data_IF_232134694893
#
_entry.id   IF_232134694893
#
_cell.length_a   1.000
_cell.length_b   1.000
_cell.length_c   1.000
_cell.angle_alpha   90.00
_cell.angle_beta   90.00
_cell.angle_gamma   90.00
#
_symmetry.space_group_name_H-M   'P 1'
#
loop_
_entity.id
_entity.type
_entity.pdbx_description
1 polymer ?
#
# COMPACT_ATOMS: atom_id res chain seq x y z
N UNK A 1 -32.01 -8.48 -4.53
CA UNK A 1 -30.57 -8.17 -5.11
C UNK A 1 -29.96 -9.27 -3.60
N UNK A 2 -29.75 -10.65 -3.87
CA UNK A 2 -29.06 -11.35 -2.75
C UNK A 2 -27.81 -11.13 -2.61
N UNK A 3 -27.52 -10.07 -1.31
CA UNK A 3 -25.94 -10.04 -1.28
C UNK A 3 -25.27 -10.71 -0.81
N UNK A 4 -24.09 -11.00 -1.54
CA UNK A 4 -22.75 -11.90 -1.19
C UNK A 4 -22.44 -12.32 0.04
N UNK A 5 -22.42 -12.81 0.92
CA UNK A 5 -22.41 -13.28 2.26
C UNK A 5 -20.71 -14.31 2.24
N UNK A 6 -20.01 -13.25 2.90
CA UNK A 6 -18.33 -13.92 3.57
C UNK A 6 -18.96 -14.59 4.50
N UNK A 7 -18.90 -16.16 4.72
CA UNK A 7 -18.55 -16.83 5.62
C UNK A 7 -17.63 -17.05 6.38
N UNK A 8 -16.94 -17.09 7.76
CA UNK A 8 -16.23 -17.26 8.80
C UNK A 8 -16.43 -18.14 9.42
N UNK A 9 -15.75 -19.06 9.29
CA UNK A 9 -15.37 -20.58 10.73
C UNK A 9 -14.42 -19.61 11.69
N UNK A 10 -15.24 -20.17 12.70
CA UNK A 10 -14.21 -19.40 13.98
C UNK A 10 -13.63 -20.26 15.27
N UNK A 11 -13.40 -21.66 14.78
CA UNK A 11 -12.44 -22.60 15.30
C UNK A 11 -10.91 -22.76 14.72
N UNK A 12 -10.40 -22.18 15.70
CA UNK A 12 -9.16 -21.44 15.41
C UNK A 12 -8.05 -22.29 15.84
N UNK A 13 -6.57 -22.44 14.89
CA UNK A 13 -5.39 -23.37 15.69
C UNK A 13 -5.01 -22.22 16.39
N UNK A 14 -3.97 -22.23 17.48
CA UNK A 14 -3.32 -21.23 18.14
C UNK A 14 -2.16 -22.35 18.57
N UNK A 15 -0.71 -21.74 18.14
CA UNK A 15 0.38 -22.27 18.59
C UNK A 15 0.94 -21.28 19.63
N UNK A 16 1.09 -22.07 20.70
CA UNK A 16 2.21 -21.83 21.94
C UNK A 16 3.93 -21.26 21.46
N UNK A 17 4.52 -19.80 22.16
CA UNK A 17 5.52 -19.73 21.61
C UNK A 17 7.00 -20.97 21.97
N UNK A 18 6.07 -21.93 22.69
CA UNK A 18 7.48 -22.71 22.93
C UNK A 18 7.26 -24.02 23.32
N UNK A 19 5.74 -24.62 22.11
CA UNK A 19 5.17 -26.24 22.08
C UNK A 19 4.79 -26.28 20.80
N UNK A 20 5.22 -27.50 20.75
CA UNK A 20 5.63 -27.85 19.47
C UNK A 20 3.26 -29.00 18.92
N UNK A 21 2.74 -28.51 20.39
CA UNK A 21 1.35 -29.11 20.09
C UNK A 21 0.43 -27.84 20.06
N UNK A 22 0.09 -27.93 18.92
CA UNK A 22 -1.07 -26.69 18.32
C UNK A 22 -2.28 -26.72 19.67
N UNK A 23 -2.66 -25.56 20.21
CA UNK A 23 -3.76 -25.61 21.06
C UNK A 23 -5.45 -25.11 20.14
N UNK A 24 -6.17 -25.50 20.80
CA UNK A 24 -7.47 -25.00 20.12
C UNK A 24 -7.82 -23.76 20.63
N UNK A 25 -8.05 -22.16 20.21
CA UNK A 25 -8.47 -21.66 20.50
C UNK A 25 -9.67 -21.05 20.13
N UNK A 26 -10.67 -20.93 21.24
CA UNK A 26 -12.06 -20.81 21.36
C UNK A 26 -12.50 -19.10 21.31
N UNK A 27 -11.74 -18.66 20.86
CA UNK A 27 -11.68 -17.21 20.44
C UNK A 27 -12.87 -16.55 19.05
N UNK A 28 -13.75 -16.25 19.49
CA UNK A 28 -14.97 -16.50 18.34
C UNK A 28 -14.43 -15.42 17.41
N UNK A 29 -13.62 -14.29 18.35
CA UNK A 29 -13.76 -13.16 16.90
C UNK A 29 -12.28 -13.39 16.10
N UNK A 30 -11.51 -14.46 16.14
CA UNK A 30 -10.30 -14.75 15.07
C UNK A 30 -11.14 -15.54 14.11
N UNK A 31 -11.07 -15.43 12.91
CA UNK A 31 -11.34 -15.90 11.39
C UNK A 31 -10.00 -17.32 11.51
N UNK A 32 -10.34 -18.34 11.23
CA UNK A 32 -9.86 -19.63 11.37
C UNK A 32 -9.49 -19.50 9.60
N UNK A 33 -10.63 -19.29 8.84
CA UNK A 33 -11.58 -19.65 7.61
C UNK A 33 -12.14 -18.29 6.70
N UNK A 34 -11.77 -18.28 5.56
CA UNK A 34 -12.48 -17.13 4.82
C UNK A 34 -12.77 -17.78 3.44
N UNK A 35 -14.09 -18.04 3.14
CA UNK A 35 -14.56 -18.23 1.84
C UNK A 35 -15.09 -16.95 1.05
N UNK A 36 -14.97 -16.99 0.14
CA UNK A 36 -15.01 -15.85 -1.18
C UNK A 36 -16.33 -16.30 -1.64
N UNK A 37 -17.57 -15.69 -1.73
CA UNK A 37 -18.61 -15.57 -2.96
C UNK A 37 -18.50 -16.58 -4.06
N UNK A 38 -18.89 -17.07 -4.58
CA UNK A 38 -18.71 -17.79 -5.73
C UNK A 38 -19.38 -16.51 -6.92
N UNK A 39 -19.44 -16.58 -8.02
CA UNK A 39 -18.99 -15.19 -8.77
C UNK A 39 -20.47 -15.27 -9.52
N UNK A 40 -20.92 -16.88 -9.57
CA UNK A 40 -22.14 -17.16 -10.70
C UNK A 40 -23.09 -17.15 -9.54
N UNK A 41 -23.23 -18.15 -8.44
CA UNK A 41 -24.19 -18.02 -7.34
C UNK A 41 -24.53 -17.21 -6.66
N UNK A 42 -23.21 -16.22 -6.49
CA UNK A 42 -22.78 -15.36 -4.79
C UNK A 42 -23.17 -15.94 -3.65
N UNK A 43 -22.73 -17.59 -3.49
CA UNK A 43 -22.50 -17.91 -2.34
C UNK A 43 -21.19 -18.61 -2.36
N UNK A 44 -20.66 -18.45 -0.93
CA UNK A 44 -19.28 -19.18 -0.89
C UNK A 44 -19.58 -20.92 -0.72
N UNK A 45 -17.89 -21.23 -1.34
CA UNK A 45 -18.02 -22.84 -1.45
C UNK A 45 -17.87 -23.45 -0.45
N UNK A 46 -18.39 -24.26 0.33
CA UNK A 46 -17.60 -24.68 1.87
C UNK A 46 -17.42 -25.80 1.45
N UNK A 47 -17.53 -26.47 0.50
CA UNK A 47 -17.04 -28.13 -0.11
C UNK A 47 -15.38 -28.01 -0.64
N UNK A 48 -15.44 -27.43 -1.00
CA UNK A 48 -13.52 -27.35 -1.13
C UNK A 48 -12.86 -26.86 0.03
N UNK A 49 -11.35 -26.51 -0.21
CA UNK A 49 -10.66 -25.44 0.72
C UNK A 49 -10.83 -24.03 0.67
N UNK A 50 -10.43 -24.09 1.92
CA UNK A 50 -10.71 -22.36 2.06
C UNK A 50 -9.89 -21.62 1.75
N UNK A 51 -10.95 -19.80 1.31
CA UNK A 51 -9.66 -19.17 -0.04
C UNK A 51 -8.29 -18.45 0.90
N UNK A 52 -9.00 -18.82 1.80
CA UNK A 52 -7.52 -18.26 3.20
C UNK A 52 -8.07 -18.94 4.52
N UNK A 53 -6.76 -19.88 4.67
CA UNK A 53 -7.18 -20.27 6.68
C UNK A 53 -5.97 -19.76 7.15
N UNK A 54 -6.11 -19.30 8.47
CA UNK A 54 -5.46 -18.73 9.55
C UNK A 54 -4.89 -19.61 10.36
N UNK A 55 -3.59 -19.26 10.94
CA UNK A 55 -3.05 -19.41 12.21
C UNK A 55 -3.05 -18.37 13.22
N UNK A 56 -2.43 -18.69 14.52
CA UNK A 56 -2.80 -17.28 15.49
C UNK A 56 -1.34 -17.82 16.55
N UNK A 57 -0.72 -16.51 16.80
CA UNK A 57 0.09 -16.80 18.53
C UNK A 57 -1.49 -16.45 19.45
N UNK A 58 -0.85 -16.72 20.05
CA UNK A 58 -1.64 -16.68 21.94
C UNK A 58 -2.35 -15.19 21.76
N UNK A 59 -1.03 -14.24 21.99
CA UNK A 59 -2.20 -12.52 21.85
C UNK A 59 -2.70 -11.99 20.34
N UNK A 60 -3.09 -13.67 19.65
CA UNK A 60 -4.07 -12.89 18.28
C UNK A 60 -3.64 -12.12 17.26
N UNK A 61 -1.84 -12.23 17.38
CA UNK A 61 -1.22 -12.32 15.89
C UNK A 61 -1.49 -12.98 15.27
N UNK A 62 -1.33 -12.70 13.72
CA UNK A 62 -1.62 -14.11 12.95
C UNK A 62 -0.38 -14.56 12.90
N UNK A 63 -0.33 -16.01 12.78
CA UNK A 63 1.01 -16.79 13.01
C UNK A 63 1.09 -16.93 11.17
N UNK A 64 -0.04 -17.59 10.72
CA UNK A 64 0.05 -18.28 9.30
C UNK A 64 -1.01 -18.03 8.60
N UNK A 65 -0.90 -17.37 7.56
CA UNK A 65 -2.17 -17.45 6.03
C UNK A 65 -1.70 -18.50 5.40
N UNK A 66 -2.73 -19.55 4.97
CA UNK A 66 -2.82 -20.21 3.70
C UNK A 66 -3.35 -20.03 2.59
N UNK A 67 -3.15 -19.49 1.10
CA UNK A 67 -4.08 -19.62 0.16
C UNK A 67 -4.55 -20.70 -0.19
N UNK A 68 -6.15 -20.48 -1.14
CA UNK A 68 -6.22 -21.64 -1.69
C UNK A 68 -5.55 -22.65 -2.54
N UNK A 69 -4.33 -21.73 -3.33
CA UNK A 69 -3.59 -22.22 -3.71
C UNK A 69 -2.43 -22.89 -2.78
N UNK A 70 -2.46 -23.42 -1.75
CA UNK A 70 -1.48 -24.07 -1.36
C UNK A 70 -0.73 -23.36 -0.58
N UNK A 71 0.14 -21.72 -1.05
CA UNK A 71 0.70 -21.14 -0.44
C UNK A 71 0.47 -20.67 0.80
N UNK A 72 1.67 -20.91 1.52
CA UNK A 72 1.28 -20.18 3.30
C UNK A 72 2.30 -19.32 3.42
N UNK A 73 1.61 -18.31 4.12
CA UNK A 73 2.63 -17.03 4.47
C UNK A 73 3.26 -17.32 5.91
N UNK A 74 4.30 -17.34 6.68
CA UNK A 74 4.22 -17.55 8.18
C UNK A 74 5.20 -16.33 8.53
N UNK A 75 4.20 -15.60 9.51
CA UNK A 75 4.71 -14.04 10.18
C UNK A 75 5.21 -14.27 11.39
N UNK A 76 7.06 -13.81 11.45
CA UNK A 76 6.94 -13.70 12.72
C UNK A 76 6.89 -12.19 13.04
N UNK A 77 7.22 -11.67 14.40
CA UNK A 77 7.40 -10.45 15.00
C UNK A 77 7.98 -10.31 15.74
N UNK A 78 8.36 -9.32 16.17
CA UNK A 78 9.18 -8.75 17.72
C UNK A 78 8.47 -8.68 18.70
N UNK A 79 9.07 -8.10 20.52
CA UNK A 79 8.09 -8.01 20.89
C UNK A 79 7.48 -6.81 21.14
N UNK A 80 7.53 -5.91 20.34
CA UNK A 80 6.43 -4.80 20.54
C UNK A 80 5.52 -5.24 19.62
N UNK A 81 5.14 -6.33 19.01
CA UNK A 81 4.03 -6.88 18.21
C UNK A 81 4.60 -5.99 16.77
N UNK A 82 5.62 -5.93 16.27
CA UNK A 82 5.71 -5.35 14.99
C UNK A 82 6.08 -6.41 13.93
N UNK A 83 5.81 -6.51 12.68
CA UNK A 83 6.34 -7.85 11.65
C UNK A 83 7.44 -7.55 11.69
N UNK A 84 8.43 -8.40 11.72
CA UNK A 84 9.90 -8.23 11.49
C UNK A 84 10.23 -9.61 9.88
N UNK A 85 9.44 -10.26 9.83
CA UNK A 85 9.59 -11.20 9.03
C UNK A 85 8.56 -12.14 8.37
N UNK A 86 8.43 -12.55 6.82
CA UNK A 86 7.37 -13.10 6.61
C UNK A 86 7.86 -14.63 5.69
N UNK A 87 8.00 -15.35 5.94
CA UNK A 87 8.39 -16.49 4.86
C UNK A 87 7.23 -16.95 4.09
N UNK A 88 7.56 -17.26 3.20
CA UNK A 88 6.26 -17.78 2.04
C UNK A 88 6.72 -19.20 1.72
N UNK A 89 5.95 -19.72 1.87
CA UNK A 89 6.35 -21.46 1.51
C UNK A 89 5.20 -21.96 0.41
N UNK A 90 5.85 -21.93 -1.00
CA UNK A 90 5.34 -22.48 -1.78
C UNK A 90 5.02 -24.00 -1.52
N UNK A 91 4.11 -24.71 -2.59
CA UNK A 91 3.91 -25.57 -2.08
C UNK A 91 4.27 -26.74 -3.95
N UNK A 92 4.40 -27.83 -4.04
CA UNK A 92 5.58 -28.68 -4.40
C UNK A 92 4.63 -28.24 -6.32
N UNK A 93 5.11 -28.70 -7.31
CA UNK A 93 5.00 -28.20 -8.15
C UNK A 93 3.89 -27.07 -8.66
N UNK A 94 4.02 -26.49 -7.95
CA UNK A 94 3.62 -24.91 -8.20
C UNK A 94 3.87 -24.33 -10.04
N UNK A 95 4.66 -24.31 -9.52
CA UNK A 95 5.52 -24.12 -11.13
C UNK A 95 5.48 -25.22 -12.21
N UNK A 96 5.30 -25.04 -13.53
CA UNK A 96 5.47 -25.49 -14.46
C UNK A 96 7.06 -26.20 -14.78
N UNK A 97 7.33 -27.18 -14.67
CA UNK A 97 8.86 -27.96 -15.22
C UNK A 97 8.82 -27.86 -16.99
N UNK A 98 9.64 -26.87 -17.13
CA UNK A 98 10.76 -26.77 -18.56
C UNK A 98 11.62 -27.25 -19.12
N UNK A 99 11.65 -28.59 -20.02
CA UNK A 99 12.96 -29.02 -20.28
C UNK A 99 12.88 -30.01 -18.88
N UNK A 100 12.44 -30.28 -18.35
CA UNK A 100 12.95 -31.53 -16.64
C UNK A 100 13.94 -30.38 -15.68
N UNK A 101 13.59 -29.21 -15.91
CA UNK A 101 13.97 -28.40 -14.35
C UNK A 101 12.87 -27.53 -14.08
N UNK A 102 12.77 -27.52 -12.71
CA UNK A 102 11.38 -26.53 -12.57
C UNK A 102 11.59 -25.42 -12.94
N UNK A 103 10.63 -24.71 -13.54
CA UNK A 103 10.69 -23.15 -13.98
C UNK A 103 10.46 -22.01 -12.44
N UNK A 104 11.31 -21.66 -11.71
CA UNK A 104 11.43 -21.04 -10.71
C UNK A 104 11.44 -19.60 -11.25
N UNK A 105 10.31 -18.16 -11.21
CA UNK A 105 10.23 -17.30 -11.74
C UNK A 105 11.95 -16.72 -11.54
N UNK A 106 12.41 -15.51 -11.83
CA UNK A 106 13.36 -15.01 -11.30
C UNK A 106 12.75 -13.97 -10.34
N UNK A 107 11.85 -13.42 -10.26
CA UNK A 107 11.30 -12.51 -9.42
C UNK A 107 10.47 -12.88 -8.45
N UNK A 108 10.54 -14.50 -8.31
CA UNK A 108 9.97 -15.05 -7.11
C UNK A 108 10.27 -14.55 -5.51
N UNK A 109 10.27 -13.63 -4.25
CA UNK A 109 10.74 -14.02 -3.00
C UNK A 109 10.23 -15.13 -2.64
N UNK A 110 10.39 -15.80 -1.78
CA UNK A 110 10.36 -16.23 -0.80
C UNK A 110 10.53 -16.16 0.70
N UNK A 111 11.08 -14.94 0.87
CA UNK A 111 11.13 -14.26 1.83
C UNK A 111 10.83 -12.35 2.13
N UNK A 112 9.77 -11.55 2.74
CA UNK A 112 9.63 -10.84 3.23
C UNK A 112 10.26 -10.03 4.53
N UNK A 113 11.50 -9.06 4.50
CA UNK A 113 12.02 -8.99 5.89
C UNK A 113 11.38 -7.19 6.00
N UNK A 114 11.79 -6.88 7.74
CA UNK A 114 10.99 -5.83 8.15
C UNK A 114 11.83 -4.54 9.12
N UNK A 115 12.36 -3.82 8.79
CA UNK A 115 12.48 -3.04 9.83
C UNK A 115 12.20 -2.23 10.23
N UNK A 116 12.08 -1.39 11.55
CA UNK A 116 11.91 -0.04 12.24
C UNK A 116 12.53 0.67 13.00
N UNK A 117 12.38 2.06 12.80
CA UNK A 117 13.19 2.59 13.43
C UNK A 117 13.06 2.82 15.57
N UNK A 118 13.02 3.55 16.39
CA UNK A 118 13.37 3.56 17.48
C UNK A 118 11.60 3.90 18.22
N UNK A 119 11.39 4.80 17.08
CA UNK A 119 9.36 5.43 16.71
C UNK A 119 8.70 4.09 16.53
N UNK A 120 9.48 2.93 15.98
CA UNK A 120 8.64 1.73 15.20
C UNK A 120 7.70 1.89 14.17
N UNK A 121 8.28 3.47 13.11
CA UNK A 121 7.81 3.43 12.62
C UNK A 121 8.44 2.62 11.11
N UNK A 122 8.06 2.26 10.00
CA UNK A 122 9.15 1.17 8.93
C UNK A 122 9.90 1.89 8.78
N UNK A 123 10.96 1.28 8.36
CA UNK A 123 12.31 1.80 7.96
C UNK A 123 12.18 0.92 6.70
N UNK A 124 13.22 0.08 6.63
CA UNK A 124 12.77 -1.04 5.41
C UNK A 124 12.08 -2.43 5.14
N UNK A 125 11.48 -1.81 3.64
CA UNK A 125 10.71 -3.46 3.42
C UNK A 125 11.60 -4.20 2.48
N UNK A 126 11.77 -5.30 2.56
CA UNK A 126 12.98 -6.11 1.17
C UNK A 126 12.30 -6.93 1.17
N UNK A 127 12.15 -7.65 0.26
CA UNK A 127 11.65 -8.57 -0.96
C UNK A 127 12.67 -9.58 -1.26
N UNK A 128 13.15 -10.92 -0.93
CA UNK A 128 13.96 -11.73 -1.59
C UNK A 128 13.62 -13.21 -1.85
N UNK A 129 14.98 -13.74 -2.35
CA UNK A 129 14.89 -15.26 -2.18
C UNK A 129 15.98 -15.73 -0.75
N UNK A 130 15.75 -16.20 0.25
CA UNK A 130 16.63 -16.65 0.84
C UNK A 130 17.56 -18.32 0.13
N UNK A 131 18.37 -17.95 -0.55
CA UNK A 131 18.59 -19.40 -0.97
C UNK A 131 19.84 -20.11 -0.10
N UNK A 132 20.17 -19.67 1.18
CA UNK A 132 20.80 -20.88 1.92
C UNK A 132 19.94 -20.91 2.93
N UNK A 133 19.06 -20.58 3.35
CA UNK A 133 17.92 -21.40 4.65
C UNK A 133 18.25 -20.79 5.57
N UNK A 134 18.69 -19.43 5.92
CA UNK A 134 18.89 -19.05 6.95
C UNK A 134 17.63 -17.69 7.65
N UNK A 135 17.38 -17.63 6.97
CA UNK A 135 16.07 -16.80 6.84
C UNK A 135 16.38 -15.32 6.89
N UNK A 136 17.58 -14.66 6.46
CA UNK A 136 17.95 -13.52 6.50
C UNK A 136 18.30 -12.93 5.17
N UNK A 137 18.78 -12.08 4.49
CA UNK A 137 18.77 -11.65 3.45
C UNK A 137 20.16 -10.59 3.29
N UNK A 138 20.85 -11.87 2.56
CA UNK A 138 22.30 -10.95 2.40
C UNK A 138 22.56 -10.73 0.93
N UNK A 139 23.47 -9.61 0.29
CA UNK A 139 23.77 -9.24 -0.91
C UNK A 139 24.94 -10.16 -1.40
N UNK A 140 25.34 -11.31 -0.49
CA UNK A 140 26.22 -12.38 -1.45
C UNK A 140 25.72 -13.76 -1.74
N UNK A 141 24.90 -14.18 -0.50
CA UNK A 141 24.42 -15.31 -0.93
C UNK A 141 22.86 -15.07 -1.27
N UNK A 142 22.03 -13.80 -1.34
CA UNK A 142 20.65 -14.39 -1.10
C UNK A 142 20.60 -13.35 -2.34
N UNK A 143 19.07 -13.21 -3.52
CA UNK A 143 18.97 -12.80 -3.81
C UNK A 143 17.57 -11.41 -3.72
N UNK A 144 18.10 -9.96 -3.71
CA UNK A 144 16.87 -9.40 -3.43
C UNK A 144 15.83 -8.84 -4.89
N UNK A 145 14.74 -9.37 -4.74
CA UNK A 145 14.06 -9.14 -5.61
C UNK A 145 13.45 -7.51 -5.32
N UNK A 146 13.10 -6.69 -4.55
CA UNK A 146 12.80 -5.54 -4.21
C UNK A 146 13.02 -4.77 -2.79
N UNK A 147 13.60 -3.98 -2.66
CA UNK A 147 13.66 -2.97 -1.65
C UNK A 147 13.14 -1.57 -1.67
N UNK A 148 12.48 -1.43 -0.45
CA UNK A 148 12.33 0.31 -0.13
C UNK A 148 12.44 0.15 1.31
N UNK A 149 13.00 1.63 1.05
CA UNK A 149 13.53 2.20 1.94
C UNK A 149 12.38 3.47 2.68
N UNK A 150 11.96 3.69 4.37
CA UNK A 150 11.26 4.97 4.13
C UNK A 150 11.93 5.94 4.77
N UNK A 151 11.81 7.38 4.84
CA UNK A 151 12.74 8.53 6.03
C UNK A 151 11.62 9.00 6.07
N UNK A 152 11.80 9.23 7.50
CA UNK A 152 10.78 10.52 8.19
C UNK A 152 11.82 11.58 8.70
N UNK A 153 10.69 12.63 8.85
CA UNK A 153 11.52 13.86 9.93
C UNK A 153 11.32 13.80 11.55
N UNK A 154 11.98 14.75 11.84
CA UNK A 154 11.98 14.63 12.92
C UNK A 154 10.29 14.37 14.30
N UNK A 155 9.44 15.00 13.26
CA UNK A 155 8.59 14.55 13.84
C UNK A 155 7.41 13.92 13.90
N UNK A 156 7.83 12.40 12.98
CA UNK A 156 7.03 11.35 12.69
C UNK A 156 6.67 11.19 10.96
N UNK A 157 6.55 12.38 10.35
CA UNK A 157 6.00 12.50 9.06
C UNK A 157 7.40 12.02 8.11
N UNK A 158 6.76 10.82 7.14
CA UNK A 158 7.36 10.83 5.98
C UNK A 158 7.77 11.48 4.98
N UNK A 159 9.03 11.54 4.53
CA UNK A 159 9.41 12.63 3.70
C UNK A 159 10.26 12.19 2.46
N UNK A 160 10.67 10.90 2.38
CA UNK A 160 11.44 9.95 1.12
C UNK A 160 10.60 8.22 1.14
N UNK A 161 10.46 7.91 0.10
CA UNK A 161 10.23 6.35 0.23
C UNK A 161 11.21 6.38 -1.41
N UNK A 162 12.46 5.59 -0.68
CA UNK A 162 13.46 4.92 -1.65
C UNK A 162 13.25 3.49 -1.98
N UNK A 163 13.02 3.09 -3.55
CA UNK A 163 12.65 2.00 -4.62
C UNK A 163 13.72 1.47 -4.93
N UNK A 164 14.24 0.08 -5.17
CA UNK A 164 14.84 -0.77 -5.99
C UNK A 164 14.24 -1.86 -6.14
N UNK A 165 14.98 -2.54 -7.64
CA UNK A 165 14.80 -3.43 -8.23
C UNK A 165 15.69 -4.75 -8.50
N UNK A 166 16.06 -5.59 -7.94
CA UNK A 166 16.91 -6.37 -8.32
C UNK A 166 18.51 -6.52 -6.91
N UNK A 167 18.20 -5.33 -6.19
CA UNK A 167 19.39 -4.47 -5.43
C UNK A 167 18.73 -3.73 -4.43
N UNK A 168 19.92 -3.92 -3.33
CA UNK A 168 19.40 -3.38 -2.71
C UNK A 168 18.93 -1.58 -2.64
N UNK A 169 18.58 -0.73 -1.71
CA UNK A 169 18.52 0.69 -1.96
C UNK A 169 19.64 1.14 -1.33
N UNK A 170 20.58 2.11 -2.49
CA UNK A 170 20.81 2.91 -2.18
C UNK A 170 20.88 4.26 -2.18
N UNK A 171 21.12 5.00 -1.38
CA UNK A 171 20.78 6.43 -1.19
C UNK A 171 22.37 7.19 -0.77
N UNK A 172 23.58 6.65 -1.33
CA UNK A 172 24.94 7.50 -1.37
C UNK A 172 25.26 7.75 -3.01
N UNK A 173 25.19 9.19 -3.03
CA UNK A 173 26.09 9.30 -4.44
C UNK A 173 27.48 8.90 -4.37
N UNK A 174 28.00 8.15 -4.87
CA UNK A 174 29.35 7.47 -5.26
C UNK A 174 29.53 7.10 -6.54
N UNK A 175 28.79 7.15 -7.43
CA UNK A 175 28.88 7.27 -9.19
C UNK A 175 27.88 6.19 -9.96
N UNK A 176 27.27 5.03 -8.75
CA UNK A 176 26.52 4.11 -9.27
C UNK A 176 25.40 4.77 -9.11
N UNK A 177 24.89 5.84 -8.75
CA UNK A 177 23.67 6.06 -8.81
C UNK A 177 22.41 5.93 -7.74
N UNK A 178 22.38 6.95 -6.95
CA UNK A 178 20.98 6.78 -5.64
C UNK A 178 19.99 6.40 -6.41
N UNK A 179 19.22 5.06 -5.78
CA UNK A 179 17.71 4.33 -6.41
C UNK A 179 16.52 5.94 -6.04
N UNK A 180 15.67 5.67 -6.92
CA UNK A 180 14.76 6.38 -7.27
C UNK A 180 13.78 6.72 -6.05
N UNK A 181 13.68 8.16 -5.22
CA UNK A 181 12.79 8.11 -4.83
C UNK A 181 10.98 8.75 -4.72
N UNK A 182 10.35 8.56 -4.14
CA UNK A 182 9.42 9.49 -4.07
C UNK A 182 9.61 10.37 -2.80
N UNK A 183 9.78 11.74 -3.48
CA UNK A 183 9.47 12.77 -1.62
C UNK A 183 8.43 13.36 -1.36
N UNK A 184 7.89 13.39 -0.53
CA UNK A 184 7.17 13.75 0.07
C UNK A 184 6.99 15.55 0.82
N UNK A 185 6.88 16.51 0.16
CA UNK A 185 6.87 17.67 0.87
C UNK A 185 5.47 17.60 1.63
N UNK A 186 6.23 18.61 3.11
CA UNK A 186 5.63 18.40 4.18
C UNK A 186 5.55 20.22 4.96
N UNK A 187 4.22 20.69 4.98
CA UNK A 187 4.15 21.74 5.89
C UNK A 187 3.67 21.89 7.09
N UNK A 188 4.24 22.33 7.89
CA UNK A 188 3.95 22.47 9.45
C UNK A 188 4.13 23.35 10.58
N UNK A 189 2.93 23.90 10.92
CA UNK A 189 2.77 25.12 11.76
C UNK A 189 2.04 24.42 12.89
N UNK A 190 3.26 25.68 14.12
CA UNK A 190 2.52 25.18 15.04
C UNK A 190 1.37 25.31 15.90
N UNK A 191 0.64 25.09 16.78
CA UNK A 191 -0.86 25.93 18.08
C UNK A 191 -0.03 27.36 18.07
N UNK A 192 -1.01 28.61 17.43
CA UNK A 192 -1.32 30.09 17.40
C UNK A 192 -1.00 30.42 15.92
N UNK A 193 0.05 30.00 15.44
CA UNK A 193 0.34 30.29 13.96
C UNK A 193 -0.66 29.59 12.65
N UNK A 194 -1.02 28.56 12.52
CA UNK A 194 -2.01 27.68 11.72
C UNK A 194 -2.20 26.73 12.16
N UNK A 195 -1.52 25.70 13.30
CA UNK A 195 -1.97 24.37 13.76
C UNK A 195 -1.88 23.24 12.97
N UNK A 196 -1.35 23.11 11.97
CA UNK A 196 -1.32 21.77 10.91
C UNK A 196 0.06 21.03 11.07
N UNK A 197 -0.08 19.41 10.48
CA UNK A 197 0.91 18.95 9.41
C UNK A 197 0.15 18.61 8.45
N UNK A 198 0.68 18.83 7.16
CA UNK A 198 0.18 18.40 6.12
C UNK A 198 0.99 17.68 5.35
N UNK A 199 0.78 17.28 3.78
CA UNK A 199 1.35 16.83 2.98
C UNK A 199 0.89 18.05 2.11
N UNK A 200 2.15 18.26 1.04
CA UNK A 200 1.96 19.78 0.32
C UNK A 200 2.49 19.25 -1.23
N UNK A 201 3.44 17.93 -1.38
CA UNK A 201 3.57 17.57 -2.47
C UNK A 201 3.88 16.27 -2.52
N UNK A 202 3.75 15.56 -3.43
CA UNK A 202 4.70 14.30 -3.56
C UNK A 202 5.25 14.25 -5.49
N UNK A 203 6.42 14.24 -4.99
CA UNK A 203 7.77 14.20 -6.55
C UNK A 203 8.32 13.10 -6.75
N UNK A 204 7.71 12.48 -8.09
CA UNK A 204 7.86 11.29 -8.25
C UNK A 204 9.54 11.16 -9.07
N UNK A 205 10.05 9.77 -8.70
CA UNK A 205 11.63 9.53 -9.66
C UNK A 205 11.23 10.28 -11.30
N UNK A 206 11.84 10.43 -11.74
CA UNK A 206 12.39 10.85 -13.01
C UNK A 206 12.46 9.33 -13.76
N UNK A 207 10.94 9.74 -14.91
CA UNK A 207 11.29 8.54 -15.94
C UNK A 207 11.76 8.33 -17.00
N UNK A 208 12.77 7.17 -17.58
CA UNK A 208 13.65 7.23 -18.54
C UNK A 208 12.65 7.86 -19.75
N UNK A 209 11.66 7.51 -19.92
CA UNK A 209 11.08 8.33 -20.92
C UNK A 209 10.63 9.96 -20.91
N UNK A 210 10.65 10.67 -19.74
CA UNK A 210 10.89 11.91 -19.40
C UNK A 210 11.80 12.55 -18.53
N UNK A 211 11.89 13.58 -19.60
CA UNK A 211 13.49 14.24 -19.13
C UNK A 211 12.54 15.40 -17.46
N UNK A 212 11.75 15.20 -17.31
CA UNK A 212 11.03 15.92 -16.62
C UNK A 212 10.64 15.15 -15.36
N UNK A 213 10.41 15.74 -13.67
CA UNK A 213 9.97 14.84 -13.00
C UNK A 213 8.46 15.27 -12.59
N UNK A 214 7.79 13.97 -12.35
CA UNK A 214 6.20 14.19 -12.32
C UNK A 214 6.29 14.47 -10.33
N UNK A 215 5.52 15.87 -10.30
CA UNK A 215 5.34 16.33 -8.86
C UNK A 215 3.75 16.52 -9.00
N UNK A 216 2.99 16.10 -8.08
CA UNK A 216 1.56 16.49 -7.41
C UNK A 216 1.97 16.80 -6.28
N UNK A 217 1.04 18.41 -6.59
CA UNK A 217 1.14 19.54 -5.34
C UNK A 217 -0.43 19.54 -4.85
N UNK A 218 -0.42 19.88 -3.88
CA UNK A 218 -1.93 19.73 -2.75
C UNK A 218 -1.76 21.53 -2.47
N UNK A 219 -2.51 22.00 -2.69
CA UNK A 219 -2.68 23.33 -2.30
C UNK A 219 -3.55 23.55 -1.25
N UNK A 220 -3.76 24.61 -0.36
CA UNK A 220 -4.88 24.91 0.56
C UNK A 220 -5.03 26.32 1.16
N UNK A 221 -5.69 26.87 -0.30
CA UNK A 221 -5.77 28.20 -0.12
C UNK A 221 -6.83 29.02 0.31
N UNK A 222 -6.87 30.21 0.88
CA UNK A 222 -8.39 30.52 1.75
C UNK A 222 -8.63 30.28 3.22
N UNK A 223 -8.66 31.28 4.10
CA UNK A 223 -8.80 31.85 5.33
C UNK A 223 -9.00 30.19 6.48
N UNK A 224 -10.44 30.13 5.62
CA UNK A 224 -11.18 28.84 6.31
C UNK A 224 -10.44 26.91 5.94
N UNK A 225 -10.78 26.81 4.42
CA UNK A 225 -10.29 25.96 4.10
C UNK A 225 -8.34 25.87 4.48
N UNK A 226 -7.99 26.39 4.73
CA UNK A 226 -6.52 26.77 5.09
C UNK A 226 -6.27 25.92 6.94
N UNK A 227 -7.35 26.94 7.69
CA UNK A 227 -6.93 26.47 8.74
C UNK A 227 -7.96 25.01 9.22
N UNK A 228 -8.64 24.40 8.60
CA UNK A 228 -9.12 23.02 8.12
C UNK A 228 -8.31 21.89 7.63
N UNK A 229 -7.22 22.30 7.24
CA UNK A 229 -6.22 21.60 6.23
C UNK A 229 -6.94 20.71 5.15
N UNK A 230 -7.99 21.98 4.63
CA UNK A 230 -8.75 21.01 3.68
C UNK A 230 -7.64 21.34 2.38
N UNK A 231 -7.86 20.73 1.49
CA UNK A 231 -6.81 20.55 -0.17
C UNK A 231 -8.33 21.50 -0.71
N UNK A 232 -7.62 22.78 -1.41
CA UNK A 232 -8.51 23.46 -2.71
C UNK A 232 -8.16 23.09 -3.95
N UNK A 233 -6.85 22.74 -3.92
CA UNK A 233 -6.46 22.17 -5.55
C UNK A 233 -5.33 21.21 -5.60
N UNK A 234 -5.67 20.05 -6.25
CA UNK A 234 -4.55 19.07 -6.65
C UNK A 234 -4.00 19.25 -8.02
N UNK A 235 -2.60 19.78 -8.13
CA UNK A 235 -2.25 19.44 -9.36
C UNK A 235 -0.52 18.74 -9.65
N UNK A 236 -0.90 18.61 -10.94
CA UNK A 236 -0.17 16.97 -12.05
C UNK A 236 0.49 17.56 -12.37
N UNK A 237 2.29 17.61 -12.53
CA UNK A 237 2.93 18.04 -13.56
C UNK A 237 3.37 17.45 -14.61
N UNK A 238 2.59 16.40 -14.97
CA UNK A 238 2.67 15.07 -16.63
C UNK A 238 2.76 15.94 -17.52
N UNK A 239 4.32 16.30 -18.46
CA UNK A 239 4.26 16.91 -19.80
C UNK A 239 4.56 17.98 -19.72
N UNK A 240 5.37 18.54 -20.62
CA UNK A 240 5.59 19.49 -21.11
C UNK A 240 4.90 20.98 -21.75
N UNK A 241 3.17 20.94 -21.54
CA UNK A 241 2.54 21.99 -21.54
C UNK A 241 1.57 22.37 -20.82
N UNK A 242 0.71 21.33 -19.95
CA UNK A 242 -0.51 20.75 -19.28
C UNK A 242 0.02 20.54 -17.96
N UNK A 243 -0.12 21.48 -16.72
CA UNK A 243 -0.99 21.36 -15.73
C UNK A 243 -2.40 20.93 -16.00
N UNK A 244 -2.88 19.28 -15.14
CA UNK A 244 -3.69 19.14 -15.02
C UNK A 244 -4.28 19.36 -13.29
N UNK A 245 -5.34 20.80 -13.18
CA UNK A 245 -5.44 20.09 -12.09
C UNK A 245 -6.99 20.16 -11.40
N UNK A 246 -7.50 20.00 -10.53
CA UNK A 246 -8.57 19.96 -9.87
C UNK A 246 -8.54 20.99 -8.47
N UNK A 247 -9.82 22.39 -9.00
CA UNK A 247 -10.18 22.82 -8.10
C UNK A 247 -11.13 22.28 -6.88
N UNK A 248 -11.03 22.52 -6.27
CA UNK A 248 -12.27 22.45 -4.72
C UNK A 248 -13.04 23.62 -4.42
N UNK A 249 -14.32 23.97 -4.63
CA UNK A 249 -14.72 25.27 -4.24
C UNK A 249 -16.26 24.66 -4.01
N UNK A 250 -16.97 25.84 -2.94
CA UNK A 250 -17.80 25.71 -2.20
C UNK A 250 -19.49 26.07 -3.63
N UNK A 251 -20.24 25.02 -3.79
CA UNK A 251 -21.73 25.28 -4.36
C UNK A 251 -22.61 25.62 -2.59
N UNK A 252 -22.81 26.66 -2.91
CA UNK A 252 -23.43 26.95 -1.75
C UNK A 252 -22.90 26.69 -0.07
N UNK A 253 -23.84 26.85 1.19
CA UNK A 253 -23.04 26.92 2.47
C UNK A 253 -22.51 25.53 2.50
N UNK A 254 -22.32 24.68 1.98
CA UNK A 254 -22.49 23.31 2.54
C UNK A 254 -21.46 22.28 1.96
N UNK A 255 -21.64 22.54 0.54
CA UNK A 255 -21.07 21.53 -0.82
C UNK A 255 -20.48 21.52 -1.02
N UNK A 256 -19.29 20.86 -1.12
CA UNK A 256 -18.15 21.30 -2.17
C UNK A 256 -18.05 20.36 -3.62
N UNK A 257 -18.20 21.08 -4.61
CA UNK A 257 -17.53 20.53 -5.85
C UNK A 257 -15.92 20.41 -6.49
N UNK A 258 -15.88 19.62 -6.94
CA UNK A 258 -14.46 19.77 -8.18
C UNK A 258 -14.78 19.82 -9.29
N UNK A 259 -13.71 20.60 -9.44
CA UNK A 259 -13.54 21.09 -11.02
C UNK A 259 -12.55 21.28 -11.51
N UNK A 260 -12.67 19.86 -12.70
CA UNK A 260 -11.02 19.58 -13.33
C UNK A 260 -10.93 20.86 -14.54
N UNK A 261 -9.60 21.04 -14.58
CA UNK A 261 -8.74 21.98 -15.52
C UNK A 261 -8.07 20.83 -16.60
N UNK A 262 -8.23 21.24 -17.82
CA UNK A 262 -6.66 20.50 -18.11
C UNK A 262 -6.27 21.68 -19.02
N UNK A 263 -5.24 22.50 -19.19
CA UNK A 263 -4.46 23.45 -19.93
C UNK A 263 -4.06 23.04 -21.51
N UNK A 264 -5.09 23.66 -22.46
CA UNK A 264 -4.71 23.30 -23.67
C UNK A 264 -3.67 23.82 -24.14
N UNK A 265 -2.79 24.00 -25.17
CA UNK A 265 -1.40 23.93 -25.57
C UNK A 265 -1.08 25.58 -25.77
N UNK A 266 -2.55 26.17 -25.61
CA UNK A 266 -2.18 27.80 -25.41
C UNK A 266 -1.86 28.26 -23.68
N UNK A 267 -1.61 27.77 -22.99
CA UNK A 267 -1.88 28.10 -21.57
C UNK A 267 -3.58 28.45 -20.65
N UNK A 268 -4.41 28.29 -21.87
CA UNK A 268 -5.72 28.54 -21.42
C UNK A 268 -6.43 27.60 -20.19
N UNK A 269 -6.95 27.38 -19.02
CA UNK A 269 -7.13 26.36 -18.54
C UNK A 269 -8.89 26.64 -18.97
N UNK A 270 -9.20 25.33 -19.58
CA UNK A 270 -10.23 24.98 -19.50
C UNK A 270 -11.08 24.17 -18.96
N UNK A 271 -12.12 24.78 -18.51
CA UNK A 271 -13.08 23.60 -17.54
C UNK A 271 -13.18 22.32 -18.22
N UNK A 272 -12.63 21.15 -17.99
CA UNK A 272 -13.29 19.56 -18.66
C UNK A 272 -14.55 19.15 -17.62
N UNK A 273 -15.68 19.97 -17.87
CA UNK A 273 -16.85 19.24 -17.45
C UNK A 273 -17.05 18.01 -17.79
N UNK A 274 -17.36 16.97 -17.40
CA UNK A 274 -17.56 15.80 -17.92
C UNK A 274 -19.09 15.48 -17.66
N UNK A 275 -19.11 16.09 -18.98
CA UNK A 275 -20.63 16.12 -19.45
C UNK A 275 -21.23 14.01 -19.92
N UNK A 276 -21.78 14.29 -18.15
CA UNK A 276 -22.57 12.94 -18.34
C UNK A 276 -23.61 12.87 -16.98
N UNK A 277 -24.41 13.83 -17.12
CA UNK A 277 -25.62 13.90 -16.64
C UNK A 277 -26.59 14.81 -17.24
N UNK A 278 -26.95 14.18 -18.38
CA UNK A 278 -28.08 14.41 -18.92
C UNK A 278 -29.64 13.92 -18.18
N UNK A 279 -30.52 14.51 -17.52
CA UNK A 279 -31.11 14.09 -16.41
C UNK A 279 -30.80 14.72 -15.04
N UNK A 280 -31.17 15.22 -14.22
CA UNK A 280 -32.24 15.22 -13.59
C UNK A 280 -31.95 16.71 -12.76
N UNK A 281 -32.59 18.68 -12.72
CA UNK A 281 -32.73 19.35 -12.35
C UNK A 281 -32.91 19.03 -10.80
N UNK A 282 -32.03 19.63 -9.74
CA UNK A 282 -31.62 19.78 -8.73
C UNK A 282 -32.48 21.24 -8.27
N UNK A 283 -33.81 21.35 -7.87
CA UNK A 283 -34.21 22.56 -7.68
C UNK A 283 -35.41 22.90 -8.47
N UNK A 284 -36.31 22.18 -8.65
CA UNK A 284 -38.27 23.02 -8.88
C UNK A 284 -38.55 22.96 -7.61
N UNK A 285 -38.39 24.20 -6.92
CA UNK A 285 -38.60 24.67 -5.63
C UNK A 285 -40.51 24.91 -6.51
N UNK A 286 -41.62 23.90 -6.51
CA UNK A 286 -43.21 24.30 -6.64
C UNK A 286 -43.50 25.46 -5.72
N UNK A 287 -43.77 26.56 -6.10
CA UNK A 287 -45.03 27.48 -5.26
C UNK A 287 -46.35 27.68 -6.15
#
# INVERSE_FOLDING_TARGET
MSGAFVKLRSRVRVSQVDGDDPVWSHHKAWPAAVYFPDKVTGQPDLSGPADLEFTYYSDGLVRSRTDRLGREFVHHYDEQGQRIRTEIVYPDGLFPEVGGTDYTPADLADLLLYTYDEGGRLEYATAGRDLNGDGLLDTTNDAIIAENLYEYNERGSLIAEYQSYGEPVDIVDDGDGVSPAIEYGRDYQPFGLGNFDRLTSMTYPRRVQSAQQRVVALSYLGDSDHALSRVTRISDSTGAAAERAVDFAYSGSARRVGRSWTVDSGGTLAPVFAQSFKGDGVGGYGG
#
